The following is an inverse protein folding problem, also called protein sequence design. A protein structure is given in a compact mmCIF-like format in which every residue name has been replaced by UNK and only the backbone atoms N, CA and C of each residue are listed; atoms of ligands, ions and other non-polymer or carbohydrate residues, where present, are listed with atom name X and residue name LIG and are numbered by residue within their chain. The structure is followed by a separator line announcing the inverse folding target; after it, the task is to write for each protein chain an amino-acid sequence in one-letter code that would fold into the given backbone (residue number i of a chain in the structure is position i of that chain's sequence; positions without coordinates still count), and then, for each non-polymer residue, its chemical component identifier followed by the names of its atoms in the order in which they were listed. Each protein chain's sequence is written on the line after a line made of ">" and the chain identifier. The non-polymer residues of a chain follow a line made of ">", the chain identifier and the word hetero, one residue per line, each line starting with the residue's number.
data_IF_074872314617
#
_entry.id   IF_074872314617
#
_cell.length_a   1.000
_cell.length_b   1.000
_cell.length_c   1.000
_cell.angle_alpha   90.00
_cell.angle_beta   90.00
_cell.angle_gamma   90.00
#
_symmetry.space_group_name_H-M   'P 1'
#
loop_
_entity.id
_entity.type
_entity.pdbx_description
1 polymer ?
#
# COMPACT_ATOMS: atom_id res chain seq x y z
N UNK A 1 -48.06 1.75 14.04
CA UNK A 1 -46.86 0.81 12.99
C UNK A 1 -45.30 0.71 13.36
N UNK A 2 -45.25 -0.18 13.77
CA UNK A 2 -43.90 -0.61 14.40
C UNK A 2 -43.37 -0.78 12.94
N UNK A 3 -42.77 -0.42 12.73
CA UNK A 3 -41.42 -1.18 11.99
C UNK A 3 -40.66 -2.29 12.45
N UNK A 4 -40.36 -2.99 12.21
CA UNK A 4 -40.06 -4.50 12.88
C UNK A 4 -38.34 -3.81 13.12
N UNK A 5 -37.95 -3.93 14.32
CA UNK A 5 -36.30 -3.58 14.09
C UNK A 5 -35.59 -4.44 13.78
N UNK A 6 -36.04 -5.83 13.52
CA UNK A 6 -35.16 -6.78 12.27
C UNK A 6 -35.55 -6.45 10.76
N UNK A 7 -36.34 -5.98 10.33
CA UNK A 7 -36.23 -5.19 8.90
C UNK A 7 -35.44 -3.81 9.09
N UNK A 8 -35.59 -3.00 9.92
CA UNK A 8 -34.66 -1.83 10.02
C UNK A 8 -33.09 -2.33 9.53
N UNK A 9 -32.90 -3.08 10.33
CA UNK A 9 -31.73 -3.87 10.97
C UNK A 9 -31.12 -4.14 9.64
N UNK A 10 -31.67 -5.40 8.67
CA UNK A 10 -31.37 -5.56 7.57
C UNK A 10 -31.40 -5.18 6.38
N UNK A 11 -32.55 -3.99 6.37
CA UNK A 11 -31.98 -2.67 5.63
C UNK A 11 -30.84 -2.10 5.60
N UNK A 12 -30.27 -1.78 7.25
CA UNK A 12 -29.44 -0.84 7.30
C UNK A 12 -28.23 -1.38 6.86
N UNK A 13 -28.12 -2.93 7.10
CA UNK A 13 -26.87 -3.66 6.96
C UNK A 13 -26.65 -3.71 5.20
N UNK A 14 -27.70 -4.14 4.48
CA UNK A 14 -27.23 -3.84 2.83
C UNK A 14 -27.33 -2.67 2.15
N UNK A 15 -27.65 -1.19 2.97
CA UNK A 15 -27.22 0.53 2.48
C UNK A 15 -26.39 0.48 2.83
N UNK A 16 -25.49 0.08 3.70
CA UNK A 16 -24.12 0.24 3.90
C UNK A 16 -22.97 -0.12 2.89
N UNK A 17 -22.48 0.95 2.17
CA UNK A 17 -21.31 0.33 1.16
C UNK A 17 -20.10 0.90 1.48
N UNK A 18 -20.28 1.50 2.39
CA UNK A 18 -18.94 2.54 2.86
C UNK A 18 -18.71 2.36 4.43
N UNK A 19 -17.66 1.77 5.09
CA UNK A 19 -17.59 1.66 6.70
C UNK A 19 -15.70 2.06 6.59
N UNK A 20 -15.93 3.39 7.62
CA UNK A 20 -14.51 3.81 8.50
C UNK A 20 -14.64 3.26 9.50
N UNK A 21 -13.36 2.45 10.38
CA UNK A 21 -13.11 2.03 11.57
C UNK A 21 -11.47 2.88 12.20
N UNK A 22 -11.85 3.20 13.24
CA UNK A 22 -11.40 3.51 14.14
C UNK A 22 -10.79 2.56 15.29
N UNK A 23 -10.01 2.17 15.22
CA UNK A 23 -9.25 0.95 16.28
C UNK A 23 -7.50 1.83 16.84
N UNK A 24 -7.50 1.37 18.17
CA UNK A 24 -6.48 1.72 18.63
C UNK A 24 -5.16 0.62 18.32
N UNK A 25 -4.60 0.55 17.48
CA UNK A 25 -3.35 -0.45 17.18
C UNK A 25 -2.84 -0.56 18.20
N UNK A 26 -2.29 0.18 19.25
CA UNK A 26 -1.64 -0.42 20.89
C UNK A 26 -2.46 -1.41 21.62
N UNK A 27 -3.55 -1.27 21.08
CA UNK A 27 -4.48 -2.55 22.28
C UNK A 27 -5.35 -3.66 21.97
N UNK A 28 -4.88 -4.36 20.66
CA UNK A 28 -5.23 -5.29 20.03
C UNK A 28 -5.05 -6.55 19.46
N UNK A 29 -4.86 -7.92 19.80
CA UNK A 29 -4.41 -8.85 19.24
C UNK A 29 -5.14 -9.05 17.68
N UNK A 30 -3.98 -9.96 17.09
CA UNK A 30 -4.52 -10.60 15.76
C UNK A 30 -6.07 -11.10 15.67
N UNK A 31 -6.06 -11.71 16.39
CA UNK A 31 -7.37 -12.56 16.35
C UNK A 31 -8.43 -12.08 16.28
N UNK A 32 -8.48 -10.52 17.40
CA UNK A 32 -10.00 -10.10 17.30
C UNK A 32 -10.22 -8.95 16.21
N UNK A 33 -8.65 -8.67 15.54
CA UNK A 33 -9.08 -7.65 14.05
C UNK A 33 -9.40 -8.53 13.04
N UNK A 34 -9.09 -10.02 12.90
CA UNK A 34 -9.78 -11.21 11.93
C UNK A 34 -11.21 -11.36 12.11
N UNK A 35 -11.45 -11.54 13.60
CA UNK A 35 -13.22 -11.83 13.81
C UNK A 35 -13.99 -10.15 13.39
N UNK A 36 -13.02 -9.25 13.42
CA UNK A 36 -13.66 -8.26 13.19
C UNK A 36 -14.19 -7.74 11.47
N UNK A 37 -13.48 -7.80 10.77
CA UNK A 37 -13.22 -8.40 9.73
C UNK A 37 -14.01 -9.14 8.95
N UNK A 38 -13.99 -10.40 9.49
CA UNK A 38 -14.80 -11.67 8.93
C UNK A 38 -16.39 -11.02 9.31
N UNK A 39 -16.39 -10.50 10.47
CA UNK A 39 -17.68 -10.44 10.99
C UNK A 39 -18.60 -8.90 9.93
N UNK A 40 -17.80 -8.58 9.69
CA UNK A 40 -17.96 -6.75 8.82
C UNK A 40 -18.45 -7.20 7.99
N UNK A 41 -17.66 -8.13 7.03
CA UNK A 41 -17.93 -8.85 5.47
C UNK A 41 -19.23 -9.72 5.35
N UNK A 42 -19.31 -10.37 6.28
CA UNK A 42 -20.87 -11.00 6.55
C UNK A 42 -22.30 -10.37 6.90
N UNK A 43 -22.02 -9.06 8.14
CA UNK A 43 -22.63 -8.43 8.28
C UNK A 43 -23.11 -7.22 7.20
N UNK A 44 -22.13 -6.86 6.24
CA UNK A 44 -22.62 -5.50 5.33
C UNK A 44 -22.05 -6.34 3.85
N UNK A 45 -23.05 -7.16 3.23
CA UNK A 45 -22.87 -7.68 1.88
C UNK A 45 -22.22 -6.79 0.72
N UNK A 46 -22.95 -6.05 0.80
CA UNK A 46 -22.61 -4.78 0.02
C UNK A 46 -21.64 -3.81 0.34
N UNK A 47 -20.99 -4.07 0.75
CA UNK A 47 -19.66 -3.64 1.21
C UNK A 47 -18.69 -3.17 0.33
N UNK A 48 -18.65 -1.88 -0.20
CA UNK A 48 -17.57 -1.89 -1.38
C UNK A 48 -16.36 -0.86 -1.02
N UNK A 49 -16.18 -0.10 0.11
CA UNK A 49 -15.19 0.91 0.82
C UNK A 49 -15.10 0.38 2.39
N UNK A 50 -13.28 -0.25 2.23
CA UNK A 50 -13.57 -0.47 3.49
C UNK A 50 -12.73 0.23 4.38
N UNK A 51 -12.24 1.50 4.93
CA UNK A 51 -11.02 2.08 5.02
C UNK A 51 -10.98 1.64 6.74
N UNK A 52 -9.56 1.48 7.34
CA UNK A 52 -9.28 1.39 8.63
C UNK A 52 -8.58 2.82 9.38
N UNK A 53 -9.03 3.16 10.58
CA UNK A 53 -8.25 4.37 10.29
C UNK A 53 -7.77 4.38 12.04
N UNK A 54 -6.53 4.87 12.57
CA UNK A 54 -6.36 5.30 13.91
C UNK A 54 -6.88 5.92 14.52
N UNK A 55 -7.31 5.86 15.99
CA UNK A 55 -8.20 6.89 16.34
C UNK A 55 -6.78 7.69 17.17
N UNK A 56 -5.49 7.68 16.65
CA UNK A 56 -4.36 8.63 17.89
C UNK A 56 -4.32 9.90 17.02
N UNK A 57 -4.30 9.81 15.55
CA UNK A 57 -4.19 10.97 14.91
C UNK A 57 -4.88 11.76 13.82
N UNK A 58 -5.38 12.79 14.04
CA UNK A 58 -5.96 13.59 12.97
C UNK A 58 -5.44 13.46 11.67
N UNK A 59 -5.70 13.14 10.31
CA UNK A 59 -5.25 13.40 9.35
C UNK A 59 -4.29 11.39 8.83
N UNK A 60 -5.92 10.89 8.11
CA UNK A 60 -5.34 9.41 7.36
C UNK A 60 -4.62 8.53 8.36
N UNK A 61 -5.03 7.97 9.54
CA UNK A 61 -4.35 7.04 10.10
C UNK A 61 -4.50 5.95 9.66
N UNK A 62 -3.99 5.02 9.11
CA UNK A 62 -4.18 3.82 9.16
C UNK A 62 -4.32 2.74 10.05
N UNK A 63 -4.68 1.24 10.24
CA UNK A 63 -4.41 0.36 11.35
C UNK A 63 -3.44 -1.12 10.79
N UNK A 64 -2.48 -1.13 11.63
CA UNK A 64 -1.55 -1.95 11.27
C UNK A 64 -1.49 -3.26 11.68
N UNK A 65 -1.44 -4.08 10.65
CA UNK A 65 -1.70 -5.72 10.35
C UNK A 65 -0.34 -6.72 10.75
N UNK A 66 -0.12 -7.56 11.51
CA UNK A 66 0.84 -8.25 12.04
C UNK A 66 0.72 -9.46 11.54
N UNK A 67 -0.22 -10.32 10.81
CA UNK A 67 -0.19 -11.54 9.80
C UNK A 67 -1.68 -12.38 9.40
N UNK A 68 -1.72 -12.20 8.13
CA UNK A 68 -2.89 -12.25 8.15
C UNK A 68 -3.23 -13.93 8.21
N UNK A 69 -4.58 -14.67 8.50
CA UNK A 69 -4.99 -15.97 8.09
C UNK A 69 -5.84 -15.97 7.00
N UNK A 70 -5.76 -17.14 6.51
CA UNK A 70 -6.35 -17.89 4.75
C UNK A 70 -7.74 -17.32 5.30
N UNK A 71 -8.50 -16.87 5.79
CA UNK A 71 -9.90 -17.05 5.81
C UNK A 71 -11.05 -15.60 5.54
N UNK A 72 -9.52 -14.24 4.87
CA UNK A 72 -10.48 -13.20 5.10
C UNK A 72 -10.59 -12.98 3.42
N UNK A 73 -12.13 -12.64 2.79
CA UNK A 73 -12.37 -12.41 1.16
C UNK A 73 -13.70 -11.59 1.60
N UNK A 74 -13.80 -10.96 0.20
CA UNK A 74 -14.64 -10.13 0.11
C UNK A 74 -15.08 -10.16 -1.61
N UNK A 75 -16.39 -10.35 -1.84
CA UNK A 75 -16.90 -10.74 -3.33
C UNK A 75 -17.74 -9.30 -4.04
N UNK A 76 -17.72 -7.76 -3.07
CA UNK A 76 -18.29 -6.79 -3.43
C UNK A 76 -17.20 -5.53 -3.07
N UNK A 77 -16.03 -5.92 -2.20
CA UNK A 77 -14.96 -4.75 -2.06
C UNK A 77 -14.53 -4.21 -3.14
N UNK A 78 -14.40 -3.18 -3.41
CA UNK A 78 -13.53 -2.71 -4.32
C UNK A 78 -12.52 -1.62 -4.25
N UNK A 79 -12.52 -1.09 -2.87
CA UNK A 79 -11.81 0.30 -2.20
C UNK A 79 -11.09 -0.38 -1.13
N UNK A 80 -9.97 -0.82 -0.37
CA UNK A 80 -10.00 -1.07 0.69
C UNK A 80 -8.43 0.11 0.96
N UNK A 81 -7.78 0.52 2.28
CA UNK A 81 -7.50 1.30 2.82
C UNK A 81 -6.95 0.95 3.80
N UNK A 82 -5.32 0.32 4.40
CA UNK A 82 -5.22 -0.31 5.80
C UNK A 82 -3.36 0.20 5.60
N UNK A 83 -2.88 -0.38 6.78
CA UNK A 83 -1.83 -0.49 7.35
C UNK A 83 -1.23 -1.57 7.89
N UNK A 84 0.11 -2.00 7.32
CA UNK A 84 0.59 -3.23 7.84
C UNK A 84 1.78 -2.90 7.99
N UNK A 85 2.19 -4.30 9.02
CA UNK A 85 3.62 -4.42 9.09
C UNK A 85 4.32 -5.62 8.85
N UNK A 86 4.04 -6.28 7.75
CA UNK A 86 5.47 -7.03 7.07
C UNK A 86 4.41 -7.00 5.61
N UNK A 87 5.23 -7.03 4.44
CA UNK A 87 5.48 -7.22 2.98
C UNK A 87 4.07 -8.74 2.61
N UNK A 88 4.33 -9.32 3.44
CA UNK A 88 3.71 -10.62 3.67
C UNK A 88 1.95 -10.09 4.03
N UNK A 89 1.31 -9.86 4.52
CA UNK A 89 0.09 -9.16 5.50
C UNK A 89 -0.74 -8.79 3.95
N UNK A 90 0.14 -8.01 3.36
CA UNK A 90 0.17 -7.11 1.91
C UNK A 90 -0.32 -8.53 0.86
N UNK A 91 0.85 -9.19 0.80
CA UNK A 91 0.62 -10.12 0.02
C UNK A 91 -0.38 -11.40 0.12
N UNK A 92 -0.78 -11.34 0.97
CA UNK A 92 -2.07 -12.64 1.38
C UNK A 92 -3.44 -11.82 1.35
N UNK A 93 -3.41 -10.12 1.81
CA UNK A 93 -4.18 -9.29 0.95
C UNK A 93 -4.71 -9.39 0.17
N UNK A 94 -3.86 -9.51 -0.98
CA UNK A 94 -3.93 -9.93 -2.43
C UNK A 94 -4.14 -11.06 -2.88
N UNK A 95 -3.85 -11.92 -2.34
CA UNK A 95 -3.84 -13.51 -2.81
C UNK A 95 -5.26 -13.63 -3.73
N UNK A 96 -5.92 -12.79 -4.36
CA UNK A 96 -6.92 -13.29 -5.04
C UNK A 96 -8.54 -13.60 -4.26
N UNK A 97 -8.48 -13.00 -2.87
CA UNK A 97 -9.50 -12.83 -2.09
C UNK A 97 -10.78 -11.95 -2.71
N UNK A 98 -10.17 -10.87 -3.50
CA UNK A 98 -10.63 -9.45 -3.59
C UNK A 98 -10.93 -9.42 -5.12
N UNK A 99 -12.15 -10.03 -5.59
CA UNK A 99 -12.21 -10.27 -6.92
C UNK A 99 -12.62 -9.16 -7.81
N UNK A 100 -13.33 -7.84 -6.91
CA UNK A 100 -13.55 -7.00 -7.29
C UNK A 100 -12.95 -5.45 -6.95
N UNK A 101 -11.42 -6.22 -6.02
CA UNK A 101 -10.82 -4.72 -5.91
C UNK A 101 -10.08 -4.08 -7.08
N UNK A 102 -10.41 -2.62 -6.72
CA UNK A 102 -10.01 -1.91 -7.94
C UNK A 102 -9.08 -0.74 -7.43
N UNK A 103 -9.11 -0.68 -6.40
CA UNK A 103 -8.17 0.25 -5.43
C UNK A 103 -7.74 -0.08 -4.27
N UNK A 104 -6.23 -0.15 -3.62
CA UNK A 104 -5.65 -0.46 -2.79
C UNK A 104 -4.85 0.40 -2.05
N UNK A 105 -4.66 0.86 -0.96
CA UNK A 105 -3.84 1.81 -0.40
C UNK A 105 -3.26 1.41 0.78
N UNK A 106 -2.13 1.03 0.59
CA UNK A 106 -1.17 0.37 2.24
C UNK A 106 -0.22 1.05 2.66
N UNK A 107 -0.19 1.53 3.96
CA UNK A 107 1.14 2.03 4.60
C UNK A 107 1.55 1.26 5.08
N UNK A 108 2.86 0.91 5.13
CA UNK A 108 3.79 0.03 5.85
C UNK A 108 4.78 0.27 7.07
N UNK A 109 4.59 -0.06 8.45
CA UNK A 109 5.09 0.75 8.82
C UNK A 109 6.80 0.60 9.27
N UNK A 110 7.08 -0.95 9.23
CA UNK A 110 8.46 -1.31 8.96
C UNK A 110 8.30 -2.68 7.55
N UNK A 111 9.48 -2.41 6.63
CA UNK A 111 9.29 -3.14 5.80
C UNK A 111 10.68 -4.08 5.71
N UNK A 112 10.27 -5.40 6.93
CA UNK A 112 11.28 -6.70 6.90
C UNK A 112 11.16 -7.70 5.64
N UNK A 113 12.02 -8.38 5.23
CA UNK A 113 12.10 -9.62 4.62
C UNK A 113 11.73 -10.91 5.76
N UNK A 114 10.36 -11.24 5.42
CA UNK A 114 10.42 -12.27 6.03
C UNK A 114 11.23 -13.54 4.92
N UNK A 115 11.30 -14.67 5.43
CA UNK A 115 12.21 -15.94 4.67
C UNK A 115 11.49 -16.73 3.89
N UNK A 116 10.52 -15.94 3.55
CA UNK A 116 9.27 -17.32 2.40
C UNK A 116 8.81 -16.56 1.43
N UNK A 117 9.72 -17.10 0.02
CA UNK A 117 8.85 -16.69 -1.49
C UNK A 117 8.10 -15.97 -1.88
N UNK A 118 8.51 -14.57 -2.20
CA UNK A 118 7.30 -14.16 -3.14
C UNK A 118 7.49 -14.48 -4.39
N UNK A 119 8.01 -15.49 -4.58
CA UNK A 119 8.34 -16.09 -6.51
C UNK A 119 7.08 -16.79 -6.90
N UNK A 120 6.28 -17.47 -5.74
CA UNK A 120 4.85 -18.11 -6.42
C UNK A 120 3.19 -17.88 -6.45
N UNK A 121 3.57 -15.59 -6.57
CA UNK A 121 2.42 -15.65 -6.22
C UNK A 121 1.02 -14.82 -7.53
N UNK A 122 -0.11 -15.57 -7.76
CA UNK A 122 -0.95 -15.22 -8.82
C UNK A 122 -1.15 -13.33 -8.88
N UNK A 123 -0.85 -13.23 -10.21
CA UNK A 123 -0.96 -11.99 -10.92
C UNK A 123 -2.71 -11.34 -10.13
N UNK A 124 -3.01 -9.70 -10.48
CA UNK A 124 -3.81 -9.09 -10.09
C UNK A 124 -4.30 -8.50 -11.31
N UNK A 125 -5.06 -8.92 -11.62
CA UNK A 125 -5.42 -8.83 -12.96
C UNK A 125 -6.43 -7.25 -12.78
N UNK A 126 -7.18 -7.22 -11.92
CA UNK A 126 -8.62 -6.11 -11.46
C UNK A 126 -7.95 -4.60 -10.70
N UNK A 127 -6.75 -4.77 -10.48
CA UNK A 127 -6.05 -4.05 -9.63
C UNK A 127 -5.86 -2.68 -10.45
N UNK A 128 -6.60 -1.60 -10.23
CA UNK A 128 -6.05 -0.20 -11.43
C UNK A 128 -5.45 1.29 -10.90
N UNK A 129 -5.48 1.20 -9.26
CA UNK A 129 -5.10 2.18 -8.13
C UNK A 129 -4.25 1.54 -7.36
N UNK A 130 -2.87 1.76 -7.04
CA UNK A 130 -2.23 1.05 -6.33
C UNK A 130 -1.43 2.46 -5.59
N UNK A 131 -1.44 2.34 -4.29
CA UNK A 131 -0.55 3.45 -3.17
C UNK A 131 -0.02 2.76 -2.24
N UNK A 132 1.56 2.57 -1.93
CA UNK A 132 2.19 2.13 -1.27
C UNK A 132 2.97 3.34 -0.65
N UNK A 133 2.80 2.98 0.78
CA UNK A 133 3.76 4.13 1.79
C UNK A 133 4.44 3.02 2.32
N UNK A 134 5.95 3.57 2.49
CA UNK A 134 6.48 2.67 4.10
C UNK A 134 7.74 3.19 4.07
N UNK A 135 8.38 2.51 4.85
CA UNK A 135 10.02 2.87 5.65
C UNK A 135 10.53 1.49 5.52
N UNK A 136 11.44 1.75 4.31
CA UNK A 136 12.51 0.84 3.49
C UNK A 136 14.12 0.67 3.60
N UNK A 137 14.97 -0.32 3.58
CA UNK A 137 15.99 0.02 3.05
C UNK A 137 16.43 -0.48 1.66
N UNK A 138 17.14 0.72 0.96
CA UNK A 138 16.84 0.67 -0.26
C UNK A 138 17.22 -0.82 -1.02
N UNK A 139 17.84 -1.56 -0.25
CA UNK A 139 17.89 -3.00 -0.79
C UNK A 139 16.62 -3.85 -0.66
N UNK A 140 15.63 -3.28 -0.11
CA UNK A 140 14.22 -4.36 -0.30
C UNK A 140 13.70 -3.83 -1.42
N UNK A 141 13.43 -2.38 -2.26
CA UNK A 141 13.04 -2.21 -3.02
C UNK A 141 13.00 -3.41 -4.55
N UNK A 142 14.11 -3.65 -4.44
CA UNK A 142 14.57 -4.94 -5.76
C UNK A 142 13.99 -5.95 -5.29
N UNK A 143 13.74 -6.45 -3.74
CA UNK A 143 13.84 -7.73 -3.33
C UNK A 143 12.42 -7.74 -2.96
N UNK A 144 11.64 -6.51 -2.91
CA UNK A 144 10.13 -7.11 -2.47
C UNK A 144 9.07 -6.01 -3.02
N UNK A 145 9.70 -4.96 -3.35
CA UNK A 145 8.37 -3.82 -4.01
C UNK A 145 8.50 -4.06 -5.35
N UNK A 146 9.54 -4.38 -6.10
CA UNK A 146 10.06 -4.50 -7.44
C UNK A 146 8.87 -6.36 -8.02
N UNK A 147 8.89 -7.03 -7.22
CA UNK A 147 8.28 -7.79 -7.34
C UNK A 147 6.47 -7.98 -7.18
N UNK A 148 6.62 -7.18 -6.20
CA UNK A 148 5.43 -7.50 -5.66
C UNK A 148 4.53 -6.37 -6.97
N UNK A 149 5.07 -5.25 -7.23
CA UNK A 149 4.59 -4.16 -8.58
C UNK A 149 4.46 -4.83 -9.64
N UNK A 150 5.45 -5.75 -10.05
CA UNK A 150 5.59 -6.72 -11.45
C UNK A 150 3.81 -7.81 -11.62
N UNK A 151 3.02 -8.26 -9.97
CA UNK A 151 1.97 -8.74 -10.11
C UNK A 151 1.00 -7.70 -10.48
N UNK A 152 0.83 -6.29 -10.60
CA UNK A 152 -0.09 -5.41 -10.98
C UNK A 152 0.30 -4.75 -12.37
N UNK A 153 0.84 -5.40 -13.24
CA UNK A 153 1.39 -4.62 -14.38
C UNK A 153 0.37 -3.74 -15.23
N UNK A 154 -1.24 -4.07 -14.82
CA UNK A 154 -2.54 -3.54 -15.22
C UNK A 154 -2.39 -1.88 -14.80
N UNK A 155 -1.99 -1.55 -13.85
CA UNK A 155 -2.14 -0.51 -13.04
C UNK A 155 -2.41 0.26 -14.12
N UNK A 156 -3.63 1.66 -14.03
CA UNK A 156 -3.40 2.95 -14.32
C UNK A 156 -3.39 3.98 -13.58
N UNK A 157 -3.16 3.86 -12.84
CA UNK A 157 -2.49 4.34 -11.39
C UNK A 157 -1.52 4.02 -10.20
N UNK A 158 -0.30 4.74 -9.98
CA UNK A 158 0.99 3.89 -8.66
C UNK A 158 1.09 5.63 -8.11
N UNK A 159 1.12 5.42 -6.60
CA UNK A 159 1.69 5.97 -6.04
C UNK A 159 2.82 5.17 -5.07
N UNK A 160 3.78 5.88 -5.04
CA UNK A 160 4.86 5.50 -3.84
C UNK A 160 5.16 6.44 -2.78
N UNK A 161 5.11 6.18 -2.00
CA UNK A 161 5.97 7.42 -0.80
C UNK A 161 6.82 6.28 0.16
N UNK A 162 8.32 6.86 0.16
CA UNK A 162 9.15 5.88 0.23
C UNK A 162 9.83 6.98 1.72
N UNK A 163 10.25 6.29 3.00
CA UNK A 163 11.24 6.78 3.61
C UNK A 163 12.43 5.55 3.71
N UNK A 164 13.88 5.96 2.93
CA UNK A 164 14.66 4.64 3.02
C UNK A 164 16.39 5.36 3.68
N UNK A 165 16.91 4.51 3.99
CA UNK A 165 18.40 4.77 4.53
C UNK A 165 18.87 4.11 3.30
N UNK A 166 20.11 4.78 2.91
CA UNK A 166 20.30 5.04 1.71
C UNK A 166 21.70 3.96 1.98
N UNK A 167 21.95 2.78 1.61
CA UNK A 167 23.13 2.13 2.32
C UNK A 167 24.15 1.73 0.95
N UNK A 168 23.91 1.30 0.02
CA UNK A 168 24.55 0.74 -1.09
C UNK A 168 23.90 1.67 -2.83
N UNK A 169 22.83 1.75 -3.17
CA UNK A 169 22.13 2.53 -4.15
C UNK A 169 20.83 2.80 -3.97
N UNK A 170 21.11 3.91 -5.07
CA UNK A 170 20.15 5.35 -4.79
C UNK A 170 18.70 4.84 -5.69
N UNK A 171 17.10 4.93 -5.46
CA UNK A 171 16.68 4.92 -6.40
C UNK A 171 16.05 6.02 -7.09
N UNK A 172 17.06 6.70 -8.21
CA UNK A 172 17.28 6.90 -8.98
C UNK A 172 15.53 7.37 -9.86
N UNK A 173 15.49 7.98 -11.15
CA UNK A 173 14.63 7.94 -12.26
C UNK A 173 14.85 7.18 -13.58
N UNK A 174 16.23 6.88 -13.30
CA UNK A 174 16.48 5.82 -14.77
C UNK A 174 16.13 4.41 -14.21
N UNK A 175 16.00 3.77 -12.66
CA UNK A 175 15.71 2.88 -11.91
C UNK A 175 14.46 2.70 -11.78
N UNK A 176 13.59 3.82 -11.33
CA UNK A 176 12.09 3.80 -12.19
C UNK A 176 11.72 3.34 -13.50
N UNK A 177 12.09 4.43 -14.39
CA UNK A 177 12.08 4.16 -15.70
C UNK A 177 12.26 2.56 -15.84
N UNK A 178 13.40 2.40 -15.95
CA UNK A 178 13.52 0.77 -16.06
C UNK A 178 12.70 -0.38 -15.44
N UNK A 179 12.44 0.03 -14.44
CA UNK A 179 11.40 -1.43 -13.21
C UNK A 179 10.17 -0.83 -13.16
N UNK A 180 9.82 -0.04 -13.20
CA UNK A 180 8.24 0.63 -13.33
C UNK A 180 7.58 0.73 -14.91
N UNK A 181 7.95 1.89 -15.49
CA UNK A 181 7.08 2.48 -16.37
C UNK A 181 7.61 1.26 -17.85
N UNK A 182 8.58 0.89 -18.02
CA UNK A 182 8.76 0.13 -19.36
C UNK A 182 7.79 -1.43 -19.25
N UNK A 183 7.32 -1.80 -17.81
CA UNK A 183 7.11 -2.51 -17.29
C UNK A 183 5.11 -2.34 -16.86
N UNK A 184 4.74 -1.26 -16.50
CA UNK A 184 3.05 -1.23 -16.37
C UNK A 184 2.95 0.29 -17.67
N UNK A 185 2.86 -0.86 -18.93
CA UNK A 185 2.25 0.21 -20.08
C UNK A 185 0.51 0.77 -20.05
N UNK A 186 0.32 0.36 -19.20
CA UNK A 186 -1.51 0.98 -18.85
C UNK A 186 -1.58 2.55 -17.96
N UNK A 187 -0.27 2.58 -17.60
CA UNK A 187 -0.23 3.41 -16.20
C UNK A 187 -0.41 5.25 -16.96
N UNK A 188 -0.84 5.78 -16.29
CA UNK A 188 -1.41 7.08 -16.76
C UNK A 188 -1.05 8.29 -15.51
N UNK A 189 -1.08 7.79 -14.56
CA UNK A 189 -0.54 8.73 -13.42
C UNK A 189 0.44 7.60 -12.26
N UNK A 190 1.45 8.28 -12.35
CA UNK A 190 2.68 7.79 -11.48
C UNK A 190 3.47 9.11 -10.29
N UNK A 191 3.19 8.80 -9.17
CA UNK A 191 3.81 9.65 -8.14
C UNK A 191 4.51 8.74 -7.52
N UNK A 192 5.90 9.80 -7.17
CA UNK A 192 6.73 8.71 -5.78
C UNK A 192 6.93 9.99 -5.24
N UNK A 193 7.15 9.57 -4.05
CA UNK A 193 8.50 10.66 -2.77
C UNK A 193 9.07 9.93 -2.65
N UNK A 194 10.42 10.24 -2.47
CA UNK A 194 11.17 9.29 -1.80
C UNK A 194 12.37 10.01 -1.45
N UNK A 195 12.27 9.51 0.34
CA UNK A 195 12.96 10.88 1.61
C UNK A 195 13.76 9.45 2.05
N UNK A 196 15.27 10.33 1.92
CA UNK A 196 16.52 9.47 1.62
C UNK A 196 17.32 10.27 2.87
N UNK A 197 17.27 9.20 4.37
CA UNK A 197 18.80 9.39 5.04
C UNK A 197 19.96 9.01 4.71
N UNK A 198 20.73 10.13 4.63
CA UNK A 198 22.46 9.74 4.07
C UNK A 198 23.01 9.40 5.41
N UNK A 199 23.71 8.27 5.43
CA UNK A 199 24.98 8.41 6.31
C UNK A 199 26.29 9.53 5.83
N UNK A 200 26.84 10.00 7.06
CA UNK A 200 27.49 10.70 6.83
C UNK A 200 28.72 10.69 6.03
N UNK A 201 29.37 10.28 5.70
CA UNK A 201 30.03 9.19 4.84
C UNK A 201 30.24 9.14 3.41
N UNK A 202 28.60 8.96 3.21
CA UNK A 202 28.65 9.23 1.81
C UNK A 202 28.66 10.15 0.62
N UNK A 203 29.59 10.80 0.21
CA UNK A 203 30.09 11.63 -0.71
C UNK A 203 28.99 10.93 -2.03
N UNK A 204 28.08 11.14 -1.85
CA UNK A 204 27.07 10.86 -3.51
C UNK A 204 27.12 11.66 -4.20
N UNK A 205 27.14 12.49 -5.69
CA UNK A 205 26.41 13.05 -6.13
C UNK A 205 24.99 13.16 -6.22
N UNK A 206 24.01 13.09 -5.59
CA UNK A 206 22.95 12.53 -5.36
C UNK A 206 22.23 13.66 -6.66
N UNK A 207 21.19 13.00 -7.40
CA UNK A 207 20.83 14.07 -8.47
C UNK A 207 19.18 15.01 -7.71
N UNK A 208 19.14 16.80 -8.06
CA UNK A 208 18.50 17.03 -7.66
C UNK A 208 16.93 16.70 -7.97
N UNK A 209 15.72 17.07 -7.14
CA UNK A 209 14.12 16.83 -7.69
C UNK A 209 13.86 17.00 -8.85
N UNK A 210 15.33 17.86 -9.73
CA UNK A 210 15.15 18.31 -11.05
C UNK A 210 15.48 17.31 -11.97
N UNK A 211 16.42 16.97 -11.94
CA UNK A 211 17.00 16.09 -12.49
C UNK A 211 16.40 14.60 -12.83
N UNK A 212 16.22 14.29 -11.61
CA UNK A 212 15.26 13.21 -11.56
C UNK A 212 14.11 12.93 -12.26
N UNK A 213 13.05 14.65 -12.33
CA UNK A 213 11.78 14.61 -12.88
C UNK A 213 12.41 14.68 -14.83
N UNK A 214 13.47 15.12 -14.72
CA UNK A 214 13.72 15.43 -16.46
C UNK A 214 13.98 14.09 -16.85
N UNK A 215 14.15 13.18 -16.15
CA UNK A 215 14.35 11.32 -16.62
C UNK A 215 13.12 11.06 -17.24
N UNK A 216 11.78 11.28 -17.08
CA UNK A 216 10.68 10.89 -18.04
C UNK A 216 10.26 12.04 -18.60
N UNK A 217 10.81 13.10 -19.33
CA UNK A 217 10.61 14.25 -20.44
C UNK A 217 10.34 13.46 -21.32
N UNK A 218 10.98 12.06 -22.23
CA UNK A 218 10.44 11.55 -22.91
C UNK A 218 9.39 10.39 -22.76
N UNK A 219 8.87 9.88 -22.08
CA UNK A 219 7.74 9.13 -21.52
C UNK A 219 6.33 9.85 -21.83
N UNK A 220 6.08 9.82 -22.92
CA UNK A 220 4.72 9.85 -23.02
C UNK A 220 3.24 9.40 -22.55
N UNK A 221 2.53 10.24 -22.58
CA UNK A 221 0.85 9.75 -21.63
C UNK A 221 1.27 8.99 -20.18
N UNK A 222 2.01 9.44 -19.51
CA UNK A 222 2.11 9.57 -18.03
C UNK A 222 1.92 10.84 -17.17
N UNK A 223 1.01 10.76 -16.85
CA UNK A 223 1.42 12.40 -15.67
C UNK A 223 2.45 11.50 -14.54
N UNK A 224 3.98 12.10 -14.08
CA UNK A 224 4.43 11.54 -13.89
C UNK A 224 4.94 12.84 -12.56
N UNK A 225 4.57 12.56 -11.11
CA UNK A 225 4.88 13.67 -10.06
C UNK A 225 6.42 12.96 -9.62
N UNK A 226 7.41 13.50 -8.95
CA UNK A 226 8.77 13.30 -8.13
C UNK A 226 8.72 14.14 -7.11
N UNK A 227 8.74 13.62 -6.20
CA UNK A 227 9.37 14.31 -4.93
C UNK A 227 10.73 13.70 -4.26
N UNK A 228 12.13 14.38 -4.24
CA UNK A 228 12.84 13.69 -3.08
C UNK A 228 13.52 14.38 -2.31
N UNK A 229 13.61 13.67 -1.39
CA UNK A 229 14.55 14.74 -0.07
C UNK A 229 15.47 14.02 0.61
N UNK A 230 16.57 14.47 0.68
CA UNK A 230 17.25 14.12 1.48
C UNK A 230 17.85 14.59 3.03
N UNK A 231 18.07 13.83 4.04
CA UNK A 231 18.34 14.72 4.87
C UNK A 231 19.49 13.42 5.83
N UNK A 232 20.23 14.52 6.41
CA UNK A 232 21.67 13.59 7.08
C UNK A 232 20.90 12.92 8.49
N UNK A 233 21.90 11.66 8.37
CA UNK A 233 21.42 10.90 9.81
C UNK A 233 22.17 11.41 10.47
N UNK A 234 21.76 11.90 11.56
CA UNK A 234 22.01 12.74 13.08
C UNK A 234 22.19 11.11 13.79
N UNK A 235 23.63 11.03 13.78
CA UNK A 235 23.84 10.07 15.46
C UNK A 235 23.67 10.84 16.32
N UNK A 236 22.78 10.39 17.11
CA UNK A 236 22.85 10.45 18.38
C UNK A 236 24.09 9.89 19.11
N UNK A 237 24.55 10.89 19.83
CA UNK A 237 25.82 10.55 20.69
C UNK A 237 25.60 9.93 22.11
#
# INVERSE_FOLDING_TARGET
>A
MCLDERLSASILKNQITTLIIAIDPNRKKWSTMENICNQIFTVFINLTHLIFCDASYEHNARLAFKNPSPTFSSSSLSVLKIKVQTVDVCLRILDGRFEQLHTLDIEMANMFASSEEIENQRKIPNLKYFVLSCLLTTSYYNQLILPLLYRMSNLEELGLSFTTTVKETFIDGNNLKQNILNHMLQLKHFTFDIRSLLHINNEMNLPSKEDIQRTFDDFPYTNIISCIDYFREYKEG
#
